data_IF_183857069970
#
_entry.id   IF_183857069970
#
_cell.length_a   1.000
_cell.length_b   1.000
_cell.length_c   1.000
_cell.angle_alpha   90.00
_cell.angle_beta   90.00
_cell.angle_gamma   90.00
#
_symmetry.space_group_name_H-M   'P 1'
#
loop_
_entity.id
_entity.type
_entity.pdbx_description
1 polymer ?
#
# COMPACT_ATOMS: atom_id res chain seq x y z
N UNK A 1 -15.76 -1.22 49.52
CA UNK A 1 -14.68 -2.34 50.16
C UNK A 1 -14.74 -2.82 49.03
N UNK A 2 -13.52 -2.98 48.51
CA UNK A 2 -12.43 -3.05 47.05
C UNK A 2 -12.01 -5.04 47.73
N UNK A 3 -12.85 -5.93 46.56
CA UNK A 3 -12.59 -6.90 46.48
C UNK A 3 -11.19 -7.06 45.59
N UNK A 4 -10.53 -7.58 46.17
CA UNK A 4 -9.25 -8.04 45.17
C UNK A 4 -9.12 -9.47 45.23
N UNK A 5 -9.63 -9.54 43.59
CA UNK A 5 -9.68 -11.07 42.95
C UNK A 5 -7.79 -11.84 42.76
N UNK A 6 -7.91 -12.73 43.11
CA UNK A 6 -6.82 -13.34 42.79
C UNK A 6 -6.03 -13.26 41.87
N UNK A 7 -5.11 -12.66 41.25
CA UNK A 7 -4.35 -13.85 40.15
C UNK A 7 -4.08 -15.37 40.72
N UNK A 8 -3.96 -16.35 39.00
CA UNK A 8 -4.17 -17.34 39.25
C UNK A 8 -2.97 -17.77 37.78
N UNK A 9 -1.84 -18.10 38.21
CA UNK A 9 -0.83 -18.50 36.82
C UNK A 9 -0.61 -20.14 36.61
N UNK A 10 -1.40 -20.61 36.46
CA UNK A 10 -1.04 -22.46 35.78
C UNK A 10 -2.13 -23.04 34.80
N UNK A 11 -1.31 -23.23 33.57
CA UNK A 11 -1.23 -24.40 32.76
C UNK A 11 -1.09 -24.50 31.37
N UNK A 12 0.38 -24.03 31.10
CA UNK A 12 0.88 -24.35 29.74
C UNK A 12 0.94 -26.09 29.55
N UNK A 13 -0.31 -26.40 29.10
CA UNK A 13 -0.01 -27.70 28.36
C UNK A 13 0.34 -27.74 26.91
N UNK A 14 1.34 -27.74 27.02
CA UNK A 14 1.80 -28.15 25.19
C UNK A 14 1.77 -29.42 25.06
N UNK A 15 0.90 -30.27 24.36
CA UNK A 15 0.72 -31.36 24.35
C UNK A 15 0.65 -31.40 22.37
N UNK A 16 1.06 -32.48 21.87
CA UNK A 16 1.04 -32.97 20.34
C UNK A 16 1.68 -32.30 19.34
N UNK A 17 2.61 -32.30 19.10
CA UNK A 17 3.34 -32.95 17.43
C UNK A 17 4.21 -34.27 17.74
N UNK A 18 3.06 -35.40 17.10
CA UNK A 18 3.87 -36.30 16.57
C UNK A 18 3.95 -36.50 14.66
N UNK A 19 5.19 -36.26 14.84
CA UNK A 19 5.87 -36.66 13.66
C UNK A 19 6.55 -38.25 13.48
N UNK A 20 5.91 -38.89 12.69
CA UNK A 20 6.03 -40.19 11.85
C UNK A 20 7.48 -39.94 11.25
N UNK A 21 8.67 -40.42 11.15
CA UNK A 21 9.46 -40.47 9.73
C UNK A 21 9.07 -41.62 9.74
N UNK A 22 9.16 -41.24 7.86
CA UNK A 22 9.87 -42.25 6.96
C UNK A 22 10.05 -41.90 5.77
N UNK A 23 11.67 -41.68 5.13
CA UNK A 23 12.99 -42.32 4.93
C UNK A 23 12.35 -42.94 3.07
N UNK A 24 13.11 -42.51 2.91
CA UNK A 24 13.99 -42.42 1.52
C UNK A 24 13.03 -43.22 0.46
N UNK A 25 13.11 -42.41 -0.59
CA UNK A 25 13.86 -43.40 -1.85
C UNK A 25 14.03 -42.29 -3.09
N UNK A 26 15.42 -42.24 -3.52
CA UNK A 26 16.46 -41.51 -4.21
C UNK A 26 15.84 -42.76 -5.70
N UNK A 27 15.64 -42.28 -7.01
CA UNK A 27 15.84 -42.73 -7.92
C UNK A 27 15.51 -41.75 -9.76
N UNK A 28 16.84 -41.72 -9.76
CA UNK A 28 17.42 -41.09 -11.39
C UNK A 28 17.00 -42.08 -12.73
N UNK A 29 16.47 -41.29 -14.03
CA UNK A 29 16.40 -41.68 -14.83
C UNK A 29 16.04 -42.93 -15.46
N UNK A 30 15.44 -43.15 -16.40
CA UNK A 30 15.85 -42.88 -17.56
C UNK A 30 14.44 -43.17 -18.84
N UNK A 31 14.26 -42.09 -19.93
CA UNK A 31 14.28 -42.31 -21.45
C UNK A 31 13.28 -43.38 -22.29
N UNK A 32 12.34 -43.25 -22.47
CA UNK A 32 11.45 -43.48 -24.09
C UNK A 32 10.50 -42.20 -24.60
N UNK A 33 11.06 -41.68 -25.82
CA UNK A 33 9.79 -41.28 -26.84
C UNK A 33 10.27 -41.09 -27.92
N UNK A 34 10.82 -41.63 -29.15
CA UNK A 34 11.56 -41.28 -30.00
C UNK A 34 10.06 -40.62 -31.33
N UNK A 35 10.31 -40.41 -32.06
CA UNK A 35 9.51 -39.72 -33.29
C UNK A 35 8.27 -38.98 -33.34
N UNK A 36 8.55 -38.14 -33.87
CA UNK A 36 7.89 -37.38 -34.91
C UNK A 36 8.64 -36.18 -35.66
N UNK A 37 9.12 -37.02 -36.98
CA UNK A 37 9.50 -36.05 -37.93
C UNK A 37 8.46 -35.35 -38.99
N UNK A 38 8.48 -34.04 -39.08
CA UNK A 38 7.92 -33.45 -40.56
C UNK A 38 6.33 -33.05 -40.58
N UNK A 39 6.13 -31.81 -40.82
CA UNK A 39 5.44 -31.20 -41.27
C UNK A 39 5.57 -29.94 -41.17
N UNK A 40 6.22 -29.11 -42.09
CA UNK A 40 6.49 -27.94 -42.76
C UNK A 40 4.85 -27.25 -43.87
N UNK A 41 3.81 -27.09 -43.14
CA UNK A 41 3.05 -25.85 -44.05
C UNK A 41 1.78 -25.17 -43.42
N UNK A 42 1.75 -23.98 -43.29
CA UNK A 42 0.66 -22.79 -43.56
C UNK A 42 -0.37 -23.31 -42.50
N UNK A 43 -1.25 -22.29 -42.01
CA UNK A 43 -0.81 -20.66 -42.26
C UNK A 43 -0.98 -19.97 -40.95
N UNK A 44 -0.12 -18.68 -40.89
CA UNK A 44 0.03 -17.95 -39.91
C UNK A 44 -1.60 -17.35 -39.37
N UNK A 45 -2.28 -18.12 -38.39
CA UNK A 45 -3.29 -17.28 -37.59
C UNK A 45 -3.05 -16.04 -37.56
N UNK A 46 -3.77 -14.88 -38.11
CA UNK A 46 -3.84 -13.78 -37.11
C UNK A 46 -3.50 -13.18 -36.24
N UNK A 47 -3.04 -12.30 -35.69
CA UNK A 47 -2.64 -11.56 -34.68
C UNK A 47 -4.51 -11.58 -34.02
N UNK A 48 -4.32 -12.02 -32.83
CA UNK A 48 -5.16 -11.36 -31.89
C UNK A 48 -4.81 -10.43 -31.14
N UNK A 49 -5.81 -9.49 -31.52
CA UNK A 49 -4.91 -8.08 -30.91
C UNK A 49 -5.05 -8.33 -29.30
N UNK A 50 -4.47 -8.06 -28.46
CA UNK A 50 -4.64 -8.15 -27.51
C UNK A 50 -5.00 -6.64 -26.97
N UNK A 51 -6.29 -7.04 -25.99
CA UNK A 51 -7.37 -6.14 -25.96
C UNK A 51 -5.92 -5.70 -24.58
N UNK A 52 -5.41 -3.87 -25.12
CA UNK A 52 -4.64 -3.39 -24.12
C UNK A 52 -5.48 -3.38 -22.85
N UNK A 53 -4.79 -3.70 -21.84
CA UNK A 53 -6.02 -3.36 -20.37
C UNK A 53 -6.40 -1.75 -20.18
N UNK A 54 -7.10 -1.97 -20.45
CA UNK A 54 -8.17 -0.62 -20.38
C UNK A 54 -8.09 -0.01 -18.91
N UNK A 55 -6.99 0.29 -18.40
CA UNK A 55 -7.03 1.05 -16.90
C UNK A 55 -7.85 2.17 -16.86
N UNK A 56 -8.88 2.16 -16.49
CA UNK A 56 -9.93 3.00 -16.49
C UNK A 56 -9.47 3.72 -15.28
N UNK A 57 -8.36 4.62 -15.34
CA UNK A 57 -7.95 5.38 -14.41
C UNK A 57 -9.30 6.49 -13.96
N UNK A 58 -9.38 6.29 -12.84
CA UNK A 58 -11.46 7.28 -12.35
C UNK A 58 -10.70 8.58 -12.74
N UNK A 59 -11.43 9.20 -12.93
CA UNK A 59 -11.28 10.64 -13.30
C UNK A 59 -11.18 11.42 -12.10
N UNK A 60 -11.60 10.99 -10.51
CA UNK A 60 -10.93 11.36 -9.59
C UNK A 60 -9.55 11.02 -9.37
N UNK A 61 -8.96 10.13 -9.33
CA UNK A 61 -7.22 10.25 -9.42
C UNK A 61 -6.71 10.92 -10.69
N UNK A 62 -7.25 11.23 -11.45
CA UNK A 62 -6.58 12.07 -12.58
C UNK A 62 -6.65 13.40 -11.55
N UNK A 63 -7.97 14.02 -11.45
CA UNK A 63 -7.99 15.11 -10.94
C UNK A 63 -7.30 15.37 -9.81
N UNK A 64 -6.94 14.47 -8.62
CA UNK A 64 -6.03 14.46 -7.54
C UNK A 64 -4.90 14.69 -7.82
N UNK A 65 -4.49 14.08 -8.94
CA UNK A 65 -2.88 14.39 -9.49
C UNK A 65 -2.67 15.68 -9.52
N UNK A 66 -3.41 16.07 -10.42
CA UNK A 66 -3.66 17.70 -11.13
C UNK A 66 -3.74 18.53 -9.89
N UNK A 67 -4.24 18.49 -8.68
CA UNK A 67 -4.30 19.31 -7.56
C UNK A 67 -3.16 18.84 -6.85
N UNK A 68 -2.65 18.03 -6.47
CA UNK A 68 -1.06 17.73 -6.15
C UNK A 68 -0.10 19.02 -6.86
N UNK A 69 -0.01 18.37 -8.43
CA UNK A 69 1.32 19.29 -8.78
C UNK A 69 0.91 21.10 -8.80
N UNK A 70 -0.88 21.01 -8.94
CA UNK A 70 -1.13 22.83 -9.02
C UNK A 70 -1.14 23.10 -7.33
N UNK A 71 -1.42 22.57 -6.48
CA UNK A 71 -0.62 22.67 -4.96
C UNK A 71 0.38 23.00 -4.46
N UNK A 72 1.58 22.21 -5.35
CA UNK A 72 3.04 22.53 -4.18
C UNK A 72 3.61 23.86 -4.72
N UNK A 73 2.30 25.29 -5.88
CA UNK A 73 3.22 26.10 -6.02
C UNK A 73 3.75 26.88 -4.81
N UNK A 74 2.76 27.05 -3.86
CA UNK A 74 2.95 27.58 -2.18
C UNK A 74 4.30 27.01 -2.57
N UNK A 75 4.68 26.11 -2.09
CA UNK A 75 6.27 25.38 -1.45
C UNK A 75 6.95 25.77 -2.21
N UNK A 76 6.65 25.58 -3.79
CA UNK A 76 8.07 26.04 -4.79
C UNK A 76 8.53 27.36 -4.41
N UNK A 77 7.36 28.46 -4.37
CA UNK A 77 7.55 29.88 -4.44
C UNK A 77 8.05 30.33 -3.15
N UNK A 78 7.70 29.27 -2.01
CA UNK A 78 7.69 29.61 -0.40
C UNK A 78 9.27 30.63 -0.13
N UNK A 79 10.35 29.98 -0.74
CA UNK A 79 11.85 30.50 -0.46
C UNK A 79 12.76 29.43 0.54
N UNK A 80 11.70 28.42 1.01
CA UNK A 80 12.34 27.61 2.14
C UNK A 80 13.57 26.39 1.34
N UNK A 81 14.38 25.85 2.09
CA UNK A 81 15.39 25.06 1.88
C UNK A 81 14.68 24.46 0.87
N UNK A 82 15.49 23.48 -0.24
CA UNK A 82 15.04 22.48 -0.76
C UNK A 82 14.11 21.33 -0.34
N UNK A 83 15.23 20.80 1.06
CA UNK A 83 15.11 19.17 1.76
C UNK A 83 13.67 20.12 2.35
N UNK A 84 13.18 21.07 3.35
CA UNK A 84 12.05 21.39 3.86
C UNK A 84 10.94 21.53 2.62
N UNK A 85 11.13 21.76 1.20
CA UNK A 85 9.99 21.83 0.76
C UNK A 85 9.68 20.37 0.31
N UNK A 86 10.94 19.98 0.23
CA UNK A 86 10.83 18.30 -0.46
C UNK A 86 9.85 17.76 0.87
N UNK A 87 9.92 17.66 1.86
CA UNK A 87 9.39 16.74 3.04
C UNK A 87 7.83 17.44 3.26
N UNK A 88 7.49 18.85 3.14
CA UNK A 88 5.86 19.23 2.85
C UNK A 88 5.52 18.74 1.43
N UNK A 89 5.74 18.46 0.45
CA UNK A 89 5.45 17.94 -0.80
C UNK A 89 5.20 16.42 -0.74
N UNK A 90 6.26 15.61 0.08
CA UNK A 90 5.78 14.17 0.61
C UNK A 90 4.50 14.54 1.82
N UNK A 91 4.23 15.58 2.50
CA UNK A 91 2.87 15.52 3.65
C UNK A 91 1.86 15.44 2.49
N UNK A 92 1.96 16.39 2.54
CA UNK A 92 0.56 16.70 1.28
C UNK A 92 0.28 15.74 0.09
N UNK A 93 1.49 14.76 -0.18
CA UNK A 93 0.82 13.80 -1.27
C UNK A 93 0.32 12.58 -0.42
N UNK A 94 1.24 12.46 1.00
CA UNK A 94 0.24 11.53 1.54
C UNK A 94 -1.24 11.85 2.21
N UNK A 95 -1.60 13.20 2.32
CA UNK A 95 -2.31 13.46 2.70
C UNK A 95 -3.97 13.42 1.89
N UNK A 96 -3.31 13.68 0.39
CA UNK A 96 -4.26 13.45 -0.70
C UNK A 96 -4.30 11.69 -0.62
N UNK A 97 -3.33 11.25 -0.85
CA UNK A 97 -3.49 9.66 -0.49
C UNK A 97 -4.37 9.04 0.84
N UNK A 98 -4.20 9.62 1.68
CA UNK A 98 -5.50 9.39 2.64
C UNK A 98 -6.47 9.37 2.12
N UNK A 99 -7.11 10.96 1.76
CA UNK A 99 -8.29 11.81 1.18
C UNK A 99 -9.28 10.59 0.33
N UNK A 100 -7.86 10.58 -0.31
CA UNK A 100 -8.36 9.05 -1.56
C UNK A 100 -9.02 7.86 -1.00
N UNK A 101 -8.11 6.91 -0.17
CA UNK A 101 -8.07 6.30 0.56
C UNK A 101 -9.58 5.96 1.38
N UNK A 102 -9.63 6.83 2.38
CA UNK A 102 -10.90 7.40 2.95
C UNK A 102 -12.36 7.53 2.07
N UNK A 103 -12.38 7.92 0.53
CA UNK A 103 -12.97 8.06 -0.07
C UNK A 103 -13.69 6.47 -0.87
N UNK A 104 -12.34 5.66 -0.57
CA UNK A 104 -12.59 4.74 -1.40
C UNK A 104 -13.40 3.88 -1.06
N UNK A 105 -12.87 3.65 0.97
CA UNK A 105 -13.33 3.18 2.03
C UNK A 105 -14.61 3.24 1.91
N UNK A 106 -15.27 4.42 1.60
CA UNK A 106 -16.58 4.97 1.77
C UNK A 106 -17.55 4.40 0.42
N UNK A 107 -16.86 4.58 -0.32
CA UNK A 107 -17.42 3.85 -1.94
C UNK A 107 -17.52 2.33 -1.44
N UNK A 108 -17.05 1.63 -1.47
CA UNK A 108 -17.18 0.02 -0.84
C UNK A 108 -18.19 -0.18 0.10
N UNK A 109 -18.10 0.71 1.11
CA UNK A 109 -19.30 0.65 2.26
C UNK A 109 -20.69 1.16 1.67
N UNK A 110 -20.62 1.81 0.70
CA UNK A 110 -21.60 2.33 0.42
C UNK A 110 -22.14 1.14 -1.47
N UNK A 111 -20.90 0.40 -1.89
CA UNK A 111 -21.49 -0.04 -3.13
C UNK A 111 -22.18 -1.63 -2.35
N UNK A 112 -23.91 -1.79 -3.13
CA UNK A 112 -24.36 -2.92 -2.77
C UNK A 112 -24.24 -3.97 -3.83
N UNK A 113 -23.17 -4.01 -4.47
CA UNK A 113 -23.09 -5.01 -5.28
C UNK A 113 -22.02 -5.77 -5.10
N UNK A 114 -21.32 -5.51 -4.09
CA UNK A 114 -20.41 -6.16 -3.44
C UNK A 114 -20.79 -7.53 -2.38
N UNK A 115 -20.74 -8.74 -2.28
CA UNK A 115 -20.61 -9.79 -1.26
C UNK A 115 -20.28 -9.34 -0.04
N UNK A 116 -20.97 -9.72 1.22
CA UNK A 116 -20.79 -9.28 2.45
C UNK A 116 -18.86 -9.84 2.81
N UNK A 117 -18.68 -10.75 1.86
CA UNK A 117 -16.91 -11.25 2.28
C UNK A 117 -16.13 -10.26 1.52
N UNK A 118 -16.30 -10.51 0.15
CA UNK A 118 -15.65 -9.18 -0.54
C UNK A 118 -15.79 -7.81 -0.21
N UNK A 119 -16.25 -7.32 0.32
CA UNK A 119 -16.32 -6.45 1.39
C UNK A 119 -15.95 -6.08 2.29
N UNK A 120 -15.87 -6.86 3.19
CA UNK A 120 -14.84 -7.77 4.37
C UNK A 120 -13.00 -7.34 3.83
N UNK A 121 -13.04 -8.35 2.78
CA UNK A 121 -11.94 -7.85 2.59
C UNK A 121 -11.37 -6.86 1.95
N UNK A 122 -11.83 -6.45 1.18
CA UNK A 122 -11.72 -4.94 0.46
C UNK A 122 -11.08 -4.06 1.50
N UNK A 123 -12.63 -3.72 2.52
CA UNK A 123 -12.21 -2.73 3.81
C UNK A 123 -11.42 -2.98 4.72
N UNK A 124 -11.07 -4.57 4.97
CA UNK A 124 -9.60 -4.84 5.74
C UNK A 124 -8.45 -4.47 4.92
N UNK A 125 -8.34 -4.69 3.77
CA UNK A 125 -7.09 -4.09 2.82
C UNK A 125 -6.75 -2.42 3.27
N UNK A 126 -7.98 -1.35 2.87
CA UNK A 126 -8.38 -0.33 3.24
C UNK A 126 -7.75 0.51 4.40
N UNK A 127 -7.84 -0.28 5.35
CA UNK A 127 -7.91 -0.02 6.46
C UNK A 127 -6.31 -0.15 7.23
N UNK A 128 -5.74 -1.34 6.45
CA UNK A 128 -4.54 -1.33 6.54
C UNK A 128 -3.91 -0.52 5.73
N UNK A 129 -3.73 -0.08 4.85
CA UNK A 129 -3.49 1.21 3.97
C UNK A 129 -3.10 2.43 4.47
N UNK A 130 -4.37 2.67 4.95
CA UNK A 130 -5.01 3.70 5.80
C UNK A 130 -4.17 4.32 6.72
N UNK A 131 -3.30 2.81 7.70
CA UNK A 131 -2.87 2.99 8.74
C UNK A 131 -1.24 2.95 8.48
N UNK A 132 -1.20 2.78 7.57
CA UNK A 132 0.23 2.44 6.92
C UNK A 132 0.58 4.16 6.69
N UNK A 133 -0.53 4.83 5.85
CA UNK A 133 -0.32 6.00 5.46
C UNK A 133 -0.53 6.82 6.55
N UNK A 134 -0.77 6.76 7.53
CA UNK A 134 -1.07 7.50 8.75
C UNK A 134 0.53 7.24 9.43
N UNK A 135 1.22 6.01 9.51
CA UNK A 135 2.26 6.37 9.90
C UNK A 135 3.22 7.18 9.25
N UNK A 136 3.46 6.96 7.66
CA UNK A 136 4.20 7.61 7.18
C UNK A 136 3.92 8.74 7.27
N UNK A 137 2.83 9.79 7.25
CA UNK A 137 2.81 11.04 7.63
C UNK A 137 3.27 11.53 8.80
N UNK A 138 2.97 10.97 10.02
CA UNK A 138 3.68 10.88 11.10
C UNK A 138 5.34 11.01 11.31
N UNK A 139 6.06 9.84 10.25
CA UNK A 139 7.45 9.71 10.21
C UNK A 139 7.71 11.26 9.23
N UNK A 140 7.08 11.56 8.36
CA UNK A 140 7.28 13.12 7.43
C UNK A 140 6.76 14.60 8.34
N UNK A 141 6.42 14.10 9.12
CA UNK A 141 5.87 15.16 10.18
C UNK A 141 7.11 15.56 11.24
N UNK A 142 7.24 14.82 11.82
CA UNK A 142 8.94 13.94 12.58
C UNK A 142 9.96 14.62 11.49
N UNK A 143 10.53 14.18 10.50
CA UNK A 143 11.31 14.97 9.78
C UNK A 143 11.46 16.34 9.01
N UNK A 144 9.79 16.73 9.20
CA UNK A 144 10.10 18.70 9.07
C UNK A 144 10.56 18.74 10.24
N UNK A 145 9.71 18.56 11.83
CA UNK A 145 10.08 19.25 12.37
C UNK A 145 11.85 19.14 13.05
N UNK A 146 12.28 17.92 12.46
CA UNK A 146 13.84 17.93 12.52
C UNK A 146 14.62 18.82 11.49
N UNK A 147 14.12 18.98 10.33
CA UNK A 147 14.73 19.87 9.54
C UNK A 147 13.97 21.52 9.64
N UNK A 148 13.17 21.62 10.11
CA UNK A 148 13.11 22.92 11.08
C UNK A 148 13.83 23.46 12.36
N UNK A 149 14.42 22.48 12.85
CA UNK A 149 15.69 22.87 13.94
C UNK A 149 16.72 23.45 13.28
N UNK A 150 16.95 23.50 12.28
CA UNK A 150 18.23 24.04 11.60
C UNK A 150 17.95 25.87 10.98
N UNK A 151 16.52 25.59 10.69
CA UNK A 151 16.33 26.92 10.38
C UNK A 151 16.06 28.41 10.77
N UNK A 152 16.18 29.24 10.33
CA UNK A 152 15.31 30.38 10.63
C UNK A 152 14.52 30.91 11.37
N UNK A 153 13.69 31.42 12.53
CA UNK A 153 12.68 31.75 13.22
C UNK A 153 11.47 32.02 12.19
N UNK A 154 12.29 32.61 11.06
CA UNK A 154 10.78 33.06 9.92
C UNK A 154 10.58 31.96 8.86
N UNK A 155 11.56 31.21 8.65
CA UNK A 155 11.44 30.34 7.65
C UNK A 155 10.70 28.91 8.66
N UNK A 156 11.34 28.61 9.68
CA UNK A 156 10.27 27.67 10.78
C UNK A 156 8.83 28.04 10.72
N UNK A 157 8.39 29.29 10.85
CA UNK A 157 7.10 29.96 10.85
C UNK A 157 5.98 29.67 9.72
N UNK A 158 7.04 29.77 8.72
CA UNK A 158 6.74 29.65 6.71
C UNK A 158 6.25 28.32 6.48
N UNK A 159 6.99 27.34 6.86
CA UNK A 159 7.07 25.86 6.84
C UNK A 159 5.71 24.92 7.63
N UNK A 160 6.01 25.66 8.92
CA UNK A 160 4.67 25.11 9.71
C UNK A 160 3.80 25.58 8.93
N UNK A 161 3.07 26.54 8.33
CA UNK A 161 2.26 27.41 7.98
C UNK A 161 1.65 26.60 6.47
N UNK A 162 2.47 25.98 5.65
CA UNK A 162 2.09 25.40 4.98
C UNK A 162 2.28 23.48 4.38
N UNK A 163 2.84 23.53 6.16
CA UNK A 163 2.41 21.91 6.53
C UNK A 163 1.04 21.12 6.94
N UNK A 164 0.02 22.47 7.37
CA UNK A 164 -1.40 22.40 7.54
C UNK A 164 -2.43 21.92 6.67
#
# INVERSE_FOLDING_TARGET
>A
MISIGATNPASTGVQSFSEPKDLVAEAKAAKAAKDLKDSTTAPLRAPKEEEGVKVTISGAALKALSDVKQSNNDIEESGLPDNVQQVLKMIRQIKAQIAEKQAELQAVMADKRLTPEEARIKISNLQGALSSLQASLVTAQTSLAKTMKGLSSQDALKAASLSV
#
